data_IF_174420366526
#
_entry.id   IF_174420366526
#
_cell.length_a   1.000
_cell.length_b   1.000
_cell.length_c   1.000
_cell.angle_alpha   90.00
_cell.angle_beta   90.00
_cell.angle_gamma   90.00
#
_symmetry.space_group_name_H-M   'P 1'
#
loop_
_entity.id
_entity.type
_entity.pdbx_description
1 polymer ?
#
# COMPACT_ATOMS: atom_id res chain seq x y z
N UNK A 1 -35.11 15.49 18.78
CA UNK A 1 -33.55 14.06 18.98
C UNK A 1 -34.13 13.56 17.63
N UNK A 2 -34.89 13.26 16.85
CA UNK A 2 -34.95 12.14 15.13
C UNK A 2 -33.89 13.62 14.56
N UNK A 3 -33.37 14.71 14.41
CA UNK A 3 -32.69 15.04 13.79
C UNK A 3 -31.23 15.27 13.80
N UNK A 4 -30.28 14.99 15.39
CA UNK A 4 -29.55 14.79 16.06
C UNK A 4 -28.70 13.62 15.88
N UNK A 5 -29.77 12.03 15.53
CA UNK A 5 -29.28 11.28 14.98
C UNK A 5 -29.05 11.03 13.31
N UNK A 6 -30.24 11.78 13.16
CA UNK A 6 -29.95 11.64 11.29
C UNK A 6 -28.19 12.17 11.04
N UNK A 7 -27.90 13.68 12.36
CA UNK A 7 -26.64 14.32 11.62
C UNK A 7 -25.71 13.60 11.79
N UNK A 8 -26.08 13.06 13.15
CA UNK A 8 -24.29 11.64 13.63
C UNK A 8 -24.18 10.80 12.14
N UNK A 9 -25.61 9.84 12.11
CA UNK A 9 -25.02 9.36 10.66
C UNK A 9 -24.39 9.80 10.13
N UNK A 10 -24.85 11.01 9.34
CA UNK A 10 -24.32 11.58 7.89
C UNK A 10 -23.02 11.88 8.48
N UNK A 11 -22.36 12.14 9.98
CA UNK A 11 -21.00 12.32 10.11
C UNK A 11 -19.92 11.54 10.05
N UNK A 12 -20.70 10.40 10.90
CA UNK A 12 -20.02 8.60 10.78
C UNK A 12 -19.83 8.31 9.37
N UNK A 13 -20.52 8.38 8.48
CA UNK A 13 -20.48 7.71 7.31
C UNK A 13 -19.00 8.78 6.07
N UNK A 14 -19.18 10.02 6.75
CA UNK A 14 -18.08 10.67 6.02
C UNK A 14 -16.53 9.99 6.04
N UNK A 15 -16.78 9.61 6.83
CA UNK A 15 -14.90 8.53 7.45
C UNK A 15 -14.96 7.60 6.98
N UNK A 16 -15.53 6.96 5.89
CA UNK A 16 -15.58 5.69 5.62
C UNK A 16 -15.10 6.01 3.68
N UNK A 17 -13.88 7.28 3.61
CA UNK A 17 -12.92 7.18 2.38
C UNK A 17 -11.54 6.16 2.65
N UNK A 18 -11.99 5.14 2.43
CA UNK A 18 -11.12 3.84 2.18
C UNK A 18 -11.08 4.35 0.55
N UNK A 19 -9.58 4.64 0.07
CA UNK A 19 -9.57 4.11 -1.10
C UNK A 19 -9.53 2.98 -2.00
N UNK A 20 -10.82 2.74 -2.46
CA UNK A 20 -11.13 1.75 -2.83
C UNK A 20 -11.44 1.79 -3.82
N UNK A 21 -10.38 1.11 -4.84
CA UNK A 21 -10.19 0.83 -6.35
C UNK A 21 -10.85 -0.51 -6.70
N UNK A 22 -11.70 -0.59 -7.74
CA UNK A 22 -12.37 -1.89 -8.32
C UNK A 22 -11.46 -2.16 -9.35
N UNK A 23 -10.44 -2.93 -9.32
CA UNK A 23 -10.01 -4.14 -10.80
C UNK A 23 -10.74 -4.22 -11.69
N UNK A 24 -10.10 -4.42 -12.81
CA UNK A 24 -10.97 -4.70 -13.87
C UNK A 24 -11.44 -6.20 -14.07
N UNK A 25 -11.24 -7.10 -12.24
CA UNK A 25 -11.79 -8.63 -11.81
C UNK A 25 -13.02 -8.05 -11.12
N UNK A 26 -13.28 -7.17 -10.98
CA UNK A 26 -14.69 -6.66 -9.97
C UNK A 26 -14.17 -6.92 -8.51
N UNK A 27 -12.74 -7.23 -8.13
CA UNK A 27 -12.69 -7.10 -6.87
C UNK A 27 -12.36 -5.15 -6.04
N UNK A 28 -12.82 -5.25 -5.14
CA UNK A 28 -12.90 -3.56 -4.47
C UNK A 28 -11.84 -3.98 -3.97
N UNK A 29 -10.83 -3.54 -3.70
CA UNK A 29 -9.15 -3.49 -3.08
C UNK A 29 -9.62 -2.22 -2.16
N UNK A 30 -9.80 -2.16 -0.73
CA UNK A 30 -9.95 -1.38 0.26
C UNK A 30 -8.57 -0.70 0.91
N UNK A 31 -7.33 0.36 0.45
CA UNK A 31 -6.88 0.56 1.11
C UNK A 31 -6.77 1.58 1.38
N UNK A 32 -6.46 2.35 2.92
CA UNK A 32 -7.05 3.29 3.31
C UNK A 32 -4.96 4.18 2.64
N UNK A 33 -4.71 4.14 1.72
CA UNK A 33 -3.96 4.78 1.11
C UNK A 33 -2.25 3.68 1.63
N UNK A 34 -2.52 3.35 2.88
CA UNK A 34 -1.62 2.54 3.39
C UNK A 34 -0.83 1.17 3.30
N UNK A 35 -2.10 0.95 2.87
CA UNK A 35 -2.44 -0.94 2.58
C UNK A 35 -2.84 -1.50 1.67
N UNK A 36 -2.60 -2.02 0.23
CA UNK A 36 -3.04 -2.64 -0.60
C UNK A 36 -2.58 -3.71 -1.24
N UNK A 37 -3.67 -4.32 -1.23
CA UNK A 37 -2.92 -6.48 -1.74
C UNK A 37 -3.42 -6.49 -3.12
N UNK A 38 -3.07 -7.72 -3.44
CA UNK A 38 -4.19 -8.56 -5.11
C UNK A 38 -3.59 -9.57 -5.01
N UNK A 39 -4.54 -10.47 -5.95
CA UNK A 39 -3.89 -11.85 -6.63
C UNK A 39 -3.60 -11.80 -8.02
N UNK A 40 -3.04 -12.53 -8.39
CA UNK A 40 -2.56 -12.30 -9.92
C UNK A 40 -2.96 -13.67 -10.06
N UNK A 41 -4.05 -14.16 -11.01
CA UNK A 41 -4.71 -15.00 -11.22
C UNK A 41 -3.41 -15.90 -12.27
N UNK A 42 -3.07 -15.07 -13.15
CA UNK A 42 -2.18 -15.85 -14.37
C UNK A 42 -0.71 -16.22 -13.85
N UNK A 43 -0.38 -15.61 -13.19
CA UNK A 43 0.77 -16.28 -11.95
C UNK A 43 0.67 -16.74 -11.03
N UNK A 44 -0.98 -17.23 -10.31
CA UNK A 44 -0.96 -17.71 -8.93
C UNK A 44 -0.08 -16.78 -7.84
N UNK A 45 -0.02 -15.92 -8.34
CA UNK A 45 1.17 -14.78 -7.11
C UNK A 45 -0.46 -14.17 -5.98
N UNK A 46 0.02 -14.11 -4.65
CA UNK A 46 -1.01 -13.13 -3.73
C UNK A 46 0.28 -12.15 -3.42
N UNK A 47 0.07 -10.85 -3.25
CA UNK A 47 0.86 -9.63 -2.65
C UNK A 47 0.05 -8.63 -1.68
N UNK A 48 0.73 -8.11 -0.91
CA UNK A 48 0.80 -7.41 -0.02
C UNK A 48 1.57 -6.03 -0.23
N UNK A 49 1.33 -4.84 0.11
CA UNK A 49 1.99 -3.76 0.06
C UNK A 49 1.84 -2.68 1.20
N UNK A 50 2.49 -2.53 2.08
CA UNK A 50 2.65 -1.58 2.77
C UNK A 50 3.31 -0.45 3.00
N UNK A 51 2.46 0.56 3.75
CA UNK A 51 3.54 1.86 3.40
C UNK A 51 3.98 2.13 5.43
N UNK A 52 4.97 1.80 5.71
CA UNK A 52 5.27 2.68 6.81
C UNK A 52 5.17 4.30 7.33
N UNK A 53 5.37 4.71 8.85
CA UNK A 53 5.27 5.61 8.72
C UNK A 53 6.14 7.01 7.98
N UNK A 54 7.38 6.25 7.69
CA UNK A 54 8.35 7.10 7.24
C UNK A 54 8.20 6.63 5.41
N UNK A 55 7.00 6.66 4.97
CA UNK A 55 6.83 6.61 3.39
C UNK A 55 7.86 5.47 2.40
N UNK A 56 7.80 4.44 3.18
CA UNK A 56 8.58 3.21 2.73
C UNK A 56 7.64 1.79 2.66
N UNK A 57 7.69 1.90 1.33
CA UNK A 57 5.86 1.00 0.45
C UNK A 57 6.87 -0.25 0.42
N UNK A 58 6.50 -1.62 1.54
CA UNK A 58 6.92 -2.35 1.58
C UNK A 58 6.04 -3.67 0.85
N UNK A 59 6.37 -4.45 -0.82
CA UNK A 59 5.72 -4.83 -1.42
C UNK A 59 6.27 -6.73 -0.63
N UNK A 60 4.93 -7.48 -0.51
CA UNK A 60 5.68 -8.67 -0.26
C UNK A 60 4.71 -9.71 -0.99
N UNK A 61 5.41 -10.94 -1.41
CA UNK A 61 4.61 -11.93 -2.74
C UNK A 61 4.15 -13.13 -1.59
N UNK A 62 3.20 -14.19 -1.75
CA UNK A 62 3.52 -15.60 -1.36
C UNK A 62 4.57 -16.02 -1.66
N UNK A 63 4.92 -15.83 -2.43
CA UNK A 63 6.62 -16.50 -2.93
C UNK A 63 7.91 -16.29 -2.29
N UNK A 64 7.65 -15.45 -1.32
CA UNK A 64 8.97 -15.25 -0.61
C UNK A 64 9.30 -13.57 -1.17
N UNK A 65 8.58 -13.31 -2.21
CA UNK A 65 9.58 -11.76 -3.05
C UNK A 65 9.34 -10.69 -1.88
N UNK A 66 10.10 -10.10 -1.64
CA UNK A 66 9.65 -8.73 -1.22
C UNK A 66 10.37 -7.69 -1.57
N UNK A 67 9.92 -6.52 -1.82
CA UNK A 67 10.71 -4.77 -2.88
C UNK A 67 10.59 -4.26 -1.71
N UNK A 68 11.01 -3.11 -1.35
CA UNK A 68 10.88 -2.07 -0.49
C UNK A 68 11.41 -0.87 -1.62
N UNK A 69 10.27 -0.24 -1.75
CA UNK A 69 10.10 1.03 -2.44
C UNK A 69 9.69 2.63 -1.50
N UNK A 70 10.72 3.61 -1.86
CA UNK A 70 10.36 4.73 -1.40
C UNK A 70 10.46 6.09 -2.28
N UNK A 71 9.45 6.91 -2.61
CA UNK A 71 9.22 7.83 -3.55
C UNK A 71 9.32 7.45 -5.39
N UNK A 72 8.83 6.17 -5.23
CA UNK A 72 9.19 5.45 -6.64
C UNK A 72 10.11 4.59 -7.28
N UNK A 73 11.22 4.74 -5.86
CA UNK A 73 12.67 4.06 -6.24
C UNK A 73 12.45 3.08 -5.12
N UNK A 74 12.85 1.90 -5.75
CA UNK A 74 13.59 1.12 -5.34
C UNK A 74 14.37 0.82 -4.29
N UNK A 75 14.13 0.65 -2.40
CA UNK A 75 14.97 0.91 -1.37
C UNK A 75 15.68 -0.49 -0.98
N UNK A 76 16.61 -0.24 -0.42
CA UNK A 76 16.76 -1.59 0.41
C UNK A 76 17.98 -1.11 1.89
N UNK A 77 17.36 -1.94 3.13
CA UNK A 77 18.49 -1.21 4.44
C UNK A 77 19.39 -2.54 4.52
N UNK A 78 20.46 -2.12 4.08
CA UNK A 78 21.22 -2.97 5.03
C UNK A 78 22.14 -3.44 6.30
N UNK A 79 22.80 -3.91 6.55
CA UNK A 79 23.39 -3.87 8.08
C UNK A 79 23.69 -2.74 8.18
N UNK A 80 24.06 -2.16 9.57
CA UNK A 80 24.57 -1.06 9.77
C UNK A 80 23.44 0.54 9.26
N UNK A 81 22.24 0.29 9.07
CA UNK A 81 21.60 1.68 8.87
C UNK A 81 21.62 1.94 6.98
N UNK A 82 22.26 1.65 6.27
CA UNK A 82 22.79 1.52 4.92
C UNK A 82 21.42 1.50 3.99
N UNK A 83 21.45 2.88 3.48
CA UNK A 83 20.02 2.57 2.47
C UNK A 83 20.29 2.79 1.10
N UNK A 84 20.07 1.55 0.05
CA UNK A 84 20.45 1.42 -0.78
C UNK A 84 19.53 1.26 -1.52
N UNK A 85 19.43 2.43 -2.71
CA UNK A 85 18.60 2.62 -3.59
C UNK A 85 18.80 2.29 -5.14
N UNK A 86 17.72 1.64 -5.54
CA UNK A 86 17.85 2.00 -7.22
C UNK A 86 16.47 2.70 -8.07
N UNK A 87 16.89 3.00 -9.15
CA UNK A 87 16.33 4.18 -9.72
C UNK A 87 16.83 3.57 -11.33
N UNK A 88 15.84 4.05 -12.34
CA UNK A 88 16.17 4.02 -13.76
C UNK A 88 17.03 4.72 -14.31
N UNK A 89 17.43 5.21 -13.72
CA UNK A 89 18.75 6.40 -13.92
C UNK A 89 20.07 6.38 -12.93
N UNK A 90 19.95 5.95 -12.26
CA UNK A 90 21.21 5.57 -10.96
C UNK A 90 20.79 5.07 -9.84
N UNK A 91 21.98 4.33 -9.80
CA UNK A 91 21.70 3.45 -8.30
C UNK A 91 22.77 3.91 -7.32
N UNK A 92 22.69 3.62 -5.84
CA UNK A 92 23.67 4.20 -4.96
C UNK A 92 22.79 3.42 -3.50
N UNK A 93 24.29 3.90 -2.52
CA UNK A 93 23.90 3.21 -1.08
C UNK A 93 24.58 4.64 -0.26
N UNK A 94 23.94 5.06 0.84
CA UNK A 94 24.06 5.85 2.10
C UNK A 94 23.64 5.28 3.08
#
# INVERSE_FOLDING_TARGET
MKTLIVLACAMLSANAFAECATNARGETICGNGQTAGGYSRNTGTAWTSQTNQNGVRTTKTNRGGEAKTMNGKGVVHGPGGTTCYRTANSHGCN
#
